data_IF_266853341338
#
_entry.id   IF_266853341338
#
_cell.length_a   1.000
_cell.length_b   1.000
_cell.length_c   1.000
_cell.angle_alpha   90.00
_cell.angle_beta   90.00
_cell.angle_gamma   90.00
#
_symmetry.space_group_name_H-M   'P 1'
#
loop_
_entity.id
_entity.type
_entity.pdbx_description
1 polymer ?
#
# COMPACT_ATOMS: atom_id res chain seq x y z
N UNK A 1 -23.27 -49.11 -5.73
CA UNK A 1 -22.18 -48.85 -5.75
C UNK A 1 -21.68 -47.64 -4.92
N UNK A 2 -21.01 -47.99 -3.56
CA UNK A 2 -21.33 -46.65 -2.92
C UNK A 2 -19.90 -46.40 -2.98
N UNK A 3 -19.48 -44.70 -3.19
CA UNK A 3 -18.14 -44.35 -3.48
C UNK A 3 -18.30 -42.67 -2.49
N UNK A 4 -18.13 -42.97 -1.13
CA UNK A 4 -17.53 -41.72 -0.57
C UNK A 4 -15.97 -41.43 -0.14
N UNK A 5 -16.02 -40.15 -0.70
CA UNK A 5 -14.92 -39.43 -0.24
C UNK A 5 -14.87 -38.06 0.61
N UNK A 6 -15.06 -38.10 2.07
CA UNK A 6 -15.20 -37.10 2.80
C UNK A 6 -13.50 -36.75 2.90
N UNK A 7 -13.20 -35.64 3.06
CA UNK A 7 -11.44 -35.57 3.79
C UNK A 7 -10.87 -34.36 3.50
N UNK A 8 -11.57 -33.47 4.38
CA UNK A 8 -10.50 -32.40 4.68
C UNK A 8 -11.34 -31.52 6.12
N UNK A 9 -10.92 -32.30 7.31
CA UNK A 9 -11.07 -31.82 8.28
C UNK A 9 -10.40 -32.26 9.57
N UNK A 10 -9.45 -31.41 10.03
CA UNK A 10 -8.58 -31.65 11.58
C UNK A 10 -7.52 -30.67 11.57
N UNK A 11 -7.83 -29.93 12.78
CA UNK A 11 -6.72 -29.61 13.50
C UNK A 11 -6.00 -27.59 13.39
N UNK A 12 -6.84 -27.16 14.55
CA UNK A 12 -6.63 -26.11 14.85
C UNK A 12 -7.36 -25.74 16.17
N UNK A 13 -6.90 -26.69 17.54
CA UNK A 13 -7.31 -26.45 19.00
C UNK A 13 -5.79 -26.66 19.88
N UNK A 14 -5.42 -25.18 19.85
CA UNK A 14 -4.46 -24.95 20.61
C UNK A 14 -5.13 -23.63 22.18
N UNK A 15 -5.31 -24.54 22.95
CA UNK A 15 -4.98 -23.46 24.22
C UNK A 15 -4.12 -22.77 24.30
N UNK A 16 -4.08 -21.08 24.89
CA UNK A 16 -3.25 -20.79 25.72
C UNK A 16 -3.59 -19.79 26.36
N UNK A 17 -3.75 -20.34 28.08
CA UNK A 17 -4.29 -19.39 29.19
C UNK A 17 -2.39 -18.88 29.71
N UNK A 18 -2.71 -17.69 30.58
CA UNK A 18 -1.90 -17.01 31.54
C UNK A 18 -1.41 -15.75 31.10
N UNK A 19 -1.45 -14.62 31.72
CA UNK A 19 -1.20 -14.24 33.36
C UNK A 19 -1.43 -12.55 33.81
N UNK A 20 -2.25 -12.32 34.74
CA UNK A 20 -2.32 -11.33 35.14
C UNK A 20 -0.79 -10.83 36.24
N UNK A 21 -0.16 -9.61 36.04
CA UNK A 21 0.71 -9.20 36.55
C UNK A 21 1.26 -7.93 37.13
N UNK A 22 1.61 -6.95 37.65
CA UNK A 22 1.81 -5.89 37.55
C UNK A 22 3.11 -5.28 37.59
N UNK A 23 3.46 -3.95 37.30
CA UNK A 23 4.76 -2.98 37.93
C UNK A 23 5.72 -2.70 37.02
N UNK A 24 6.24 -1.33 38.08
CA UNK A 24 7.66 -0.71 37.49
C UNK A 24 6.96 0.45 35.99
N UNK A 25 7.77 1.49 36.67
CA UNK A 25 8.52 2.36 37.06
C UNK A 25 8.40 3.58 36.59
N UNK A 26 8.82 4.89 37.43
CA UNK A 26 8.86 6.18 37.20
C UNK A 26 10.40 6.07 36.49
N UNK A 27 10.15 6.91 35.39
CA UNK A 27 11.50 7.59 34.67
C UNK A 27 11.01 9.04 34.87
N UNK A 28 12.01 10.09 35.78
CA UNK A 28 12.14 11.07 35.74
C UNK A 28 13.14 11.54 34.70
N UNK A 29 13.26 12.82 33.73
CA UNK A 29 14.41 12.66 33.14
C UNK A 29 14.62 13.95 33.66
N UNK A 30 16.08 14.54 34.07
CA UNK A 30 16.66 15.91 34.15
C UNK A 30 16.48 17.01 33.10
N UNK A 31 16.03 17.93 33.17
CA UNK A 31 16.48 19.23 32.12
C UNK A 31 17.86 19.82 32.38
N UNK A 32 18.67 19.53 31.57
CA UNK A 32 19.69 20.21 31.28
C UNK A 32 19.87 21.59 30.92
N UNK A 33 20.36 22.52 31.02
CA UNK A 33 21.02 24.02 30.91
C UNK A 33 21.74 23.54 29.40
N UNK A 34 21.05 24.57 28.37
CA UNK A 34 22.13 25.08 27.30
C UNK A 34 21.87 26.49 27.34
N UNK A 35 22.88 26.97 27.38
CA UNK A 35 23.32 28.28 27.25
C UNK A 35 23.80 29.09 25.81
N UNK A 36 22.93 30.46 26.07
CA UNK A 36 22.55 31.37 24.89
C UNK A 36 24.47 32.32 25.38
N UNK A 37 24.49 32.57 23.73
CA UNK A 37 25.38 32.86 23.60
C UNK A 37 24.98 34.61 22.93
N UNK A 38 25.23 35.45 23.23
CA UNK A 38 24.72 36.36 22.19
C UNK A 38 25.80 37.34 21.72
N UNK A 39 26.55 37.30 20.56
CA UNK A 39 27.90 38.48 20.04
C UNK A 39 27.56 39.40 18.77
N UNK A 40 27.03 40.31 19.02
CA UNK A 40 26.57 41.68 18.35
C UNK A 40 28.17 42.21 18.30
N UNK A 41 28.83 42.60 17.04
CA UNK A 41 29.87 44.01 16.74
C UNK A 41 29.86 43.78 15.22
N UNK A 42 29.55 45.03 14.95
CA UNK A 42 29.50 45.59 13.86
C UNK A 42 30.70 46.35 13.68
N UNK A 43 31.67 46.74 12.50
CA UNK A 43 32.88 47.30 12.14
C UNK A 43 32.40 47.51 10.77
N UNK A 44 32.53 49.32 10.27
CA UNK A 44 32.25 50.02 9.20
C UNK A 44 34.04 50.59 8.90
N UNK A 45 34.05 50.21 7.09
CA UNK A 45 34.37 51.36 6.36
C UNK A 45 35.68 51.31 6.15
N UNK A 46 36.82 50.91 4.99
CA UNK A 46 38.00 51.77 4.26
C UNK A 46 37.33 51.37 2.82
N UNK A 47 37.63 52.95 1.92
CA UNK A 47 37.86 52.94 0.95
C UNK A 47 39.37 52.70 0.35
N UNK A 48 39.25 52.26 -0.76
CA UNK A 48 40.94 52.44 -1.63
C UNK A 48 41.08 51.20 -2.29
N UNK A 49 41.85 51.65 -3.73
CA UNK A 49 42.19 51.20 -4.53
C UNK A 49 41.88 50.24 -6.18
N UNK A 50 42.23 50.93 -7.06
CA UNK A 50 41.83 50.67 -8.57
C UNK A 50 42.58 49.67 -9.01
N UNK A 51 42.49 48.68 -9.70
CA UNK A 51 43.36 48.17 -10.71
C UNK A 51 42.46 47.18 -11.43
N UNK A 52 42.93 47.66 -12.77
CA UNK A 52 42.15 46.69 -13.73
C UNK A 52 42.83 45.52 -14.38
N UNK A 53 41.56 44.82 -14.46
CA UNK A 53 42.08 43.59 -15.34
C UNK A 53 40.61 42.58 -15.17
N UNK A 54 39.93 43.01 -16.23
CA UNK A 54 39.44 41.88 -17.05
C UNK A 54 38.09 41.68 -16.87
N UNK A 55 36.73 41.60 -17.26
CA UNK A 55 35.83 39.99 -17.21
C UNK A 55 36.10 38.95 -17.89
N UNK A 56 36.90 38.54 -17.21
CA UNK A 56 37.01 36.95 -17.70
C UNK A 56 35.78 36.16 -17.80
N UNK A 57 34.87 36.28 -18.36
CA UNK A 57 33.65 35.11 -18.88
C UNK A 57 34.25 34.09 -18.31
N UNK A 58 34.31 33.81 -17.82
CA UNK A 58 35.03 31.89 -17.41
C UNK A 58 33.45 31.48 -17.58
N UNK A 59 33.48 31.18 -18.84
CA UNK A 59 31.62 30.58 -19.02
C UNK A 59 32.01 29.14 -18.52
N UNK A 60 31.49 28.80 -17.50
CA UNK A 60 31.76 27.54 -16.81
C UNK A 60 31.13 26.56 -17.96
N UNK A 61 32.44 25.52 -18.43
CA UNK A 61 31.72 24.68 -18.84
C UNK A 61 31.28 23.69 -18.69
N UNK A 62 30.08 22.89 -19.52
CA UNK A 62 28.83 22.40 -19.21
C UNK A 62 29.15 21.24 -18.28
N UNK A 63 28.27 21.39 -16.66
CA UNK A 63 28.36 19.96 -16.11
C UNK A 63 28.42 19.47 -16.59
N UNK A 64 30.23 17.74 -16.47
CA UNK A 64 29.36 16.92 -16.67
C UNK A 64 28.14 16.27 -16.61
N UNK A 65 27.58 15.31 -16.99
CA UNK A 65 26.30 14.62 -16.91
C UNK A 65 26.61 14.11 -15.92
N UNK A 66 26.09 13.49 -14.56
CA UNK A 66 26.23 12.03 -13.62
C UNK A 66 26.50 11.22 -14.29
N UNK A 67 27.65 9.78 -14.09
CA UNK A 67 27.64 8.79 -14.19
C UNK A 67 26.44 7.90 -13.25
N UNK A 68 25.85 7.02 -14.49
CA UNK A 68 24.16 6.28 -13.76
C UNK A 68 24.96 5.34 -13.41
N UNK A 69 25.11 4.64 -12.34
CA UNK A 69 25.45 2.83 -11.80
C UNK A 69 24.16 2.07 -11.75
N UNK A 70 23.70 1.19 -12.88
CA UNK A 70 22.85 0.24 -12.22
C UNK A 70 21.43 0.61 -14.06
N UNK A 71 21.09 -0.27 -14.39
CA UNK A 71 19.95 -0.51 -15.49
C UNK A 71 18.89 -0.13 -14.95
N UNK A 72 18.44 0.73 -15.76
CA UNK A 72 16.93 1.11 -15.32
C UNK A 72 15.95 0.58 -15.73
N UNK A 73 15.00 0.17 -14.80
CA UNK A 73 13.45 -0.53 -15.28
C UNK A 73 12.86 0.34 -16.55
N UNK A 74 11.98 -0.28 -17.41
CA UNK A 74 11.42 0.49 -18.48
C UNK A 74 10.59 1.00 -18.21
N UNK A 75 9.61 1.00 -17.28
CA UNK A 75 8.35 2.06 -16.97
C UNK A 75 8.66 3.02 -16.19
N UNK A 76 9.13 4.37 -16.98
CA UNK A 76 8.88 5.39 -16.25
C UNK A 76 7.46 5.82 -15.65
N UNK A 77 7.48 6.52 -14.30
CA UNK A 77 6.52 6.76 -13.40
C UNK A 77 6.50 8.10 -13.15
N UNK A 78 6.05 8.87 -14.38
CA UNK A 78 6.58 10.40 -14.47
C UNK A 78 5.08 11.08 -13.83
N UNK A 79 4.22 10.87 -13.20
CA UNK A 79 3.32 11.43 -12.66
C UNK A 79 1.73 10.69 -12.13
N UNK A 80 0.98 11.28 -11.95
CA UNK A 80 -0.66 10.40 -11.47
C UNK A 80 -1.11 9.73 -12.75
N UNK A 81 -0.95 8.52 -11.89
CA UNK A 81 -1.45 7.20 -12.95
C UNK A 81 -3.26 7.66 -13.03
N UNK A 82 -3.57 8.03 -14.41
CA UNK A 82 -5.23 7.52 -14.86
C UNK A 82 -5.51 6.48 -14.47
N UNK A 83 -6.74 6.92 -13.97
CA UNK A 83 -7.72 6.31 -13.52
C UNK A 83 -7.54 5.30 -12.12
N UNK A 84 -7.10 5.80 -11.35
CA UNK A 84 -6.32 5.58 -10.31
C UNK A 84 -7.71 5.86 -9.23
N UNK A 85 -8.34 5.32 -8.30
CA UNK A 85 -9.65 5.86 -7.34
C UNK A 85 -9.06 5.87 -5.98
N UNK A 86 -8.51 7.06 -5.33
CA UNK A 86 -8.61 6.26 -3.74
C UNK A 86 -9.72 5.92 -3.45
N UNK A 87 -9.36 5.21 -2.55
CA UNK A 87 -10.09 3.85 -1.55
C UNK A 87 -11.79 4.32 -0.65
N UNK A 88 -12.08 5.60 -0.78
CA UNK A 88 -12.78 6.02 -0.39
C UNK A 88 -14.59 6.52 -1.31
N UNK A 89 -13.49 7.19 -2.94
CA UNK A 89 -14.58 7.56 -4.01
C UNK A 89 -15.38 6.30 -4.63
N UNK A 90 -15.29 5.23 -4.66
CA UNK A 90 -15.92 3.96 -5.42
C UNK A 90 -17.42 4.22 -4.96
N UNK A 91 -17.65 4.21 -3.85
CA UNK A 91 -19.02 3.23 -3.32
C UNK A 91 -20.36 3.42 -3.77
N UNK A 92 -20.34 5.02 -4.61
CA UNK A 92 -21.93 5.08 -5.15
C UNK A 92 -21.93 4.13 -6.70
N UNK A 93 -20.40 3.96 -7.04
CA UNK A 93 -20.67 3.17 -8.54
C UNK A 93 -20.33 1.88 -7.85
N UNK A 94 -20.24 1.39 -7.05
CA UNK A 94 -20.18 -0.13 -6.54
C UNK A 94 -21.51 -0.17 -5.92
N UNK A 95 -22.68 0.39 -5.93
CA UNK A 95 -23.98 0.60 -5.65
C UNK A 95 -24.74 -0.31 -6.61
N UNK A 96 -24.46 -0.07 -7.80
CA UNK A 96 -25.27 0.16 -9.05
C UNK A 96 -25.07 -0.75 -9.19
N UNK A 97 -24.16 -1.72 -9.22
CA UNK A 97 -23.30 -3.37 -9.75
C UNK A 97 -24.09 -4.40 -8.94
N UNK A 98 -25.16 -4.19 -8.15
CA UNK A 98 -25.61 -5.26 -7.15
C UNK A 98 -27.12 -5.46 -7.26
N UNK A 99 -27.54 -6.86 -7.56
CA UNK A 99 -28.93 -7.28 -7.99
C UNK A 99 -29.74 -7.23 -6.98
N UNK A 100 -31.36 -6.97 -6.82
CA UNK A 100 -31.76 -6.71 -5.75
C UNK A 100 -31.85 -7.96 -5.54
N UNK A 101 -32.16 -8.20 -4.35
CA UNK A 101 -32.64 -9.35 -3.85
C UNK A 101 -32.88 -9.11 -1.83
N UNK A 102 -31.86 -10.18 -0.99
CA UNK A 102 -32.12 -10.08 0.65
C UNK A 102 -30.84 -8.97 0.68
N UNK A 103 -32.07 -7.91 1.66
CA UNK A 103 -30.52 -6.81 2.23
C UNK A 103 -29.61 -7.11 2.60
N UNK A 104 -29.08 -7.85 3.43
CA UNK A 104 -28.37 -8.42 4.55
C UNK A 104 -26.73 -9.13 2.73
N UNK A 105 -27.27 -9.79 2.75
CA UNK A 105 -26.76 -10.25 0.95
C UNK A 105 -26.22 -9.42 -0.14
N UNK A 106 -27.15 -8.55 -0.45
CA UNK A 106 -27.08 -7.45 -1.03
C UNK A 106 -25.74 -6.44 -0.54
N UNK A 107 -25.69 -5.76 1.11
CA UNK A 107 -24.67 -5.54 1.57
C UNK A 107 -23.48 -6.14 1.75
N UNK A 108 -23.49 -7.37 2.27
CA UNK A 108 -22.26 -8.26 1.72
C UNK A 108 -21.91 -8.02 0.46
N UNK A 109 -22.19 -8.60 -0.75
CA UNK A 109 -21.98 -8.48 -2.16
C UNK A 109 -20.83 -6.88 -2.22
N UNK A 110 -21.81 -5.90 -1.98
CA UNK A 110 -20.94 -4.83 -1.91
C UNK A 110 -19.97 -4.23 -1.77
N UNK A 111 -20.32 -4.66 -0.24
CA UNK A 111 -19.22 -4.46 0.91
C UNK A 111 -17.51 -5.52 -0.05
N UNK A 112 -17.87 -6.53 -0.55
CA UNK A 112 -17.17 -7.62 -1.20
C UNK A 112 -16.12 -6.90 -2.07
N UNK A 113 -17.40 -6.26 -2.98
CA UNK A 113 -16.66 -5.33 -4.14
C UNK A 113 -16.03 -4.15 -3.92
N UNK A 114 -16.52 -3.62 -2.67
CA UNK A 114 -15.69 -2.60 -1.96
C UNK A 114 -14.29 -2.74 -2.03
N UNK A 115 -13.88 -3.89 -1.37
CA UNK A 115 -12.27 -4.65 -0.84
C UNK A 115 -12.11 -4.84 -2.13
N UNK A 116 -12.32 -5.49 -3.10
CA UNK A 116 -11.57 -6.26 -4.06
C UNK A 116 -11.14 -4.89 -5.04
N UNK A 117 -11.92 -3.48 -5.12
CA UNK A 117 -11.50 -2.31 -5.59
C UNK A 117 -10.92 -1.57 -5.17
N UNK A 118 -10.59 -1.73 -3.74
CA UNK A 118 -9.62 -0.89 -3.06
C UNK A 118 -8.03 -1.72 -3.15
N UNK A 119 -8.29 -2.88 -2.96
CA UNK A 119 -7.09 -3.51 -2.97
C UNK A 119 -6.63 -3.35 -4.89
N UNK A 120 -7.52 -3.44 -6.16
CA UNK A 120 -7.02 -2.76 -7.30
C UNK A 120 -6.69 -1.45 -7.54
N UNK A 121 -7.42 -0.54 -6.76
CA UNK A 121 -6.78 0.74 -6.91
C UNK A 121 -7.25 1.30 -8.09
N UNK A 122 -7.98 0.73 -8.87
CA UNK A 122 -8.23 1.33 -10.10
C UNK A 122 -9.95 0.54 -10.86
N UNK A 123 -11.07 1.40 -11.05
CA UNK A 123 -11.85 0.96 -11.51
C UNK A 123 -11.46 -0.07 -12.94
N UNK A 124 -12.66 -1.20 -12.50
CA UNK A 124 -12.59 -2.17 -13.68
C UNK A 124 -13.98 -3.36 -13.31
N UNK A 125 -14.38 -4.44 -13.78
CA UNK A 125 -15.38 -4.91 -14.51
C UNK A 125 -15.08 -6.12 -13.30
N UNK A 126 -15.89 -5.65 -11.94
CA UNK A 126 -16.25 -6.65 -11.66
C UNK A 126 -17.69 -6.95 -10.66
N UNK A 127 -17.49 -8.64 -10.42
CA UNK A 127 -18.44 -9.11 -9.93
C UNK A 127 -18.69 -9.65 -8.63
N UNK A 128 -19.70 -9.99 -7.91
CA UNK A 128 -19.59 -10.48 -6.40
C UNK A 128 -20.59 -11.33 -6.52
N UNK A 129 -20.47 -13.12 -6.33
CA UNK A 129 -21.66 -13.56 -5.79
C UNK A 129 -20.89 -14.85 -4.42
N UNK A 130 -22.00 -14.64 -4.07
CA UNK A 130 -22.01 -16.11 -3.07
C UNK A 130 -22.36 -17.82 -2.71
N UNK A 131 -22.05 -18.40 -2.36
CA UNK A 131 -22.68 -20.01 -2.38
C UNK A 131 -23.93 -20.49 -2.87
N UNK A 132 -24.55 -20.41 -3.52
CA UNK A 132 -26.41 -20.06 -4.16
C UNK A 132 -26.86 -19.76 -3.84
N UNK A 133 -26.31 -17.88 -4.22
CA UNK A 133 -26.91 -16.95 -4.08
C UNK A 133 -26.91 -16.88 -2.82
N UNK A 134 -26.52 -17.17 -1.47
CA UNK A 134 -27.36 -16.69 0.01
C UNK A 134 -26.05 -16.75 1.04
N UNK A 135 -26.72 -16.20 2.21
CA UNK A 135 -25.53 -16.05 3.00
C UNK A 135 -26.58 -17.03 4.35
N UNK A 136 -25.44 -17.67 4.90
CA UNK A 136 -26.27 -18.59 6.27
C UNK A 136 -26.48 -17.64 7.08
N UNK A 137 -27.10 -16.76 7.98
CA UNK A 137 -26.75 -16.29 9.39
C UNK A 137 -26.90 -16.49 10.08
N UNK A 138 -26.50 -18.09 10.25
CA UNK A 138 -26.31 -18.70 11.63
C UNK A 138 -24.98 -18.32 12.97
N UNK A 139 -24.98 -17.95 13.83
CA UNK A 139 -23.75 -17.77 14.47
C UNK A 139 -22.18 -18.60 14.26
N UNK A 140 -21.85 -17.98 13.31
CA UNK A 140 -20.62 -18.42 13.52
C UNK A 140 -20.52 -19.23 11.84
N UNK A 141 -21.59 -19.15 11.05
CA UNK A 141 -21.61 -19.30 9.84
C UNK A 141 -20.56 -19.16 9.26
N UNK A 142 -20.06 -19.63 8.03
CA UNK A 142 -19.11 -19.32 7.29
C UNK A 142 -19.58 -19.82 5.54
N UNK A 143 -19.56 -18.39 5.27
CA UNK A 143 -20.14 -18.80 3.73
C UNK A 143 -19.35 -18.34 2.55
N UNK A 144 -18.98 -18.89 1.95
CA UNK A 144 -17.87 -18.81 0.40
C UNK A 144 -18.32 -18.15 -0.32
N UNK A 145 -17.42 -16.85 -0.54
CA UNK A 145 -18.32 -15.87 -1.77
C UNK A 145 -16.94 -15.91 -2.94
N UNK A 146 -17.13 -14.95 -4.09
CA UNK A 146 -16.57 -14.94 -4.90
C UNK A 146 -16.83 -13.64 -5.33
N UNK A 147 -15.28 -12.80 -5.92
CA UNK A 147 -15.42 -11.73 -6.29
C UNK A 147 -14.59 -12.31 -7.87
N UNK A 148 -14.94 -11.10 -9.06
CA UNK A 148 -14.43 -11.67 -10.30
C UNK A 148 -13.49 -10.02 -11.00
N UNK A 149 -12.57 -10.11 -10.58
CA UNK A 149 -12.30 -8.48 -11.72
C UNK A 149 -11.11 -8.71 -12.59
N UNK A 150 -11.73 -8.20 -13.44
CA UNK A 150 -11.33 -8.20 -15.41
C UNK A 150 -11.07 -9.74 -15.60
N UNK A 151 -11.74 -10.67 -14.99
CA UNK A 151 -11.53 -12.04 -15.09
C UNK A 151 -10.53 -12.90 -14.40
N UNK A 152 -10.34 -12.02 -13.20
CA UNK A 152 -9.74 -12.72 -11.99
C UNK A 152 -10.50 -13.05 -11.06
N UNK A 153 -10.47 -14.47 -10.52
CA UNK A 153 -11.02 -14.82 -9.58
C UNK A 153 -10.69 -14.83 -8.08
N UNK A 154 -11.54 -14.25 -7.53
CA UNK A 154 -10.98 -14.42 -5.99
C UNK A 154 -11.60 -14.87 -4.85
N UNK A 155 -11.48 -15.95 -4.19
CA UNK A 155 -12.04 -16.75 -2.83
C UNK A 155 -12.30 -15.62 -1.90
N UNK A 156 -13.18 -16.11 -1.09
CA UNK A 156 -13.50 -14.72 0.26
C UNK A 156 -14.44 -15.88 0.99
N UNK A 157 -14.44 -15.62 2.20
CA UNK A 157 -15.21 -16.09 3.26
C UNK A 157 -16.09 -14.88 4.38
N UNK A 158 -16.91 -15.18 4.42
CA UNK A 158 -18.19 -13.85 4.56
C UNK A 158 -18.34 -14.76 6.14
N UNK A 159 -17.90 -14.21 7.43
CA UNK A 159 -18.00 -15.46 8.63
C UNK A 159 -18.61 -14.22 9.54
N UNK A 160 -19.89 -15.06 9.79
CA UNK A 160 -21.42 -14.33 10.76
C UNK A 160 -20.56 -14.51 12.37
N UNK A 161 -20.73 -13.11 13.01
CA UNK A 161 -20.67 -13.18 14.14
C UNK A 161 -21.25 -14.22 15.10
N UNK A 162 -20.39 -14.57 16.59
CA UNK A 162 -20.90 -15.43 17.31
C UNK A 162 -21.93 -15.06 18.32
N UNK A 163 -21.05 -13.33 18.70
CA UNK A 163 -22.18 -12.48 19.45
C UNK A 163 -23.03 -11.07 18.96
N UNK A 164 -23.76 -11.66 18.32
CA UNK A 164 -24.62 -10.55 17.96
C UNK A 164 -25.95 -10.61 19.36
N UNK A 165 -26.18 -9.42 19.77
CA UNK A 165 -27.16 -9.19 21.00
C UNK A 165 -28.35 -9.76 20.71
N UNK A 166 -29.17 -10.09 21.68
CA UNK A 166 -30.62 -10.90 21.16
C UNK A 166 -31.16 -9.28 21.13
N UNK A 167 -32.02 -9.72 19.42
CA UNK A 167 -32.87 -8.31 19.27
C UNK A 167 -31.82 -7.34 18.53
N UNK A 168 -30.68 -7.78 17.97
CA UNK A 168 -30.14 -7.00 16.85
C UNK A 168 -30.71 -6.99 15.62
N UNK A 169 -31.06 -5.46 15.23
CA UNK A 169 -31.66 -5.77 13.81
C UNK A 169 -30.73 -6.31 12.80
N UNK A 170 -29.73 -6.41 12.77
CA UNK A 170 -28.93 -6.38 11.77
C UNK A 170 -27.56 -7.80 12.25
N UNK A 171 -27.38 -7.96 11.46
CA UNK A 171 -26.81 -9.35 11.91
C UNK A 171 -25.07 -9.31 10.78
N UNK A 172 -24.02 -8.77 12.19
CA UNK A 172 -22.88 -8.79 12.18
C UNK A 172 -21.68 -9.37 11.57
N UNK A 173 -20.86 -9.52 10.29
CA UNK A 173 -20.14 -10.44 9.98
C UNK A 173 -18.71 -9.50 9.69
N UNK A 174 -17.84 -11.01 9.36
CA UNK A 174 -16.35 -10.41 8.75
C UNK A 174 -15.95 -10.83 7.60
N UNK A 175 -15.33 -9.94 6.70
CA UNK A 175 -14.94 -10.70 5.61
C UNK A 175 -13.54 -11.35 5.58
N UNK A 176 -13.22 -11.87 5.52
CA UNK A 176 -11.54 -13.08 5.62
C UNK A 176 -11.45 -12.72 4.32
N UNK A 177 -10.15 -12.19 4.03
CA UNK A 177 -9.54 -11.81 2.86
C UNK A 177 -9.05 -13.11 1.63
N UNK A 178 -8.96 -13.04 1.16
CA UNK A 178 -7.92 -14.43 0.23
C UNK A 178 -6.81 -14.46 0.61
N UNK A 179 -6.25 -15.88 0.31
CA UNK A 179 -4.61 -16.07 0.13
C UNK A 179 -3.72 -15.53 -1.01
N UNK A 180 -4.68 -14.33 -1.58
CA UNK A 180 -3.94 -13.57 -2.66
C UNK A 180 -4.57 -12.77 -2.55
N UNK A 181 -3.78 -11.94 -3.09
CA UNK A 181 -4.08 -10.44 -3.54
C UNK A 181 -4.55 -9.88 -5.02
N UNK A 182 -5.01 -8.88 -5.41
CA UNK A 182 -4.85 -8.24 -6.50
C UNK A 182 -3.96 -7.53 -6.72
N UNK A 183 -2.80 -7.47 -7.82
CA UNK A 183 -2.08 -6.40 -8.27
C UNK A 183 -2.11 -5.63 -9.75
N UNK A 184 -2.59 -4.49 -9.45
CA UNK A 184 -2.20 -3.81 -10.84
C UNK A 184 -1.61 -2.74 -11.17
N UNK A 185 -1.06 -2.69 -12.20
CA UNK A 185 -0.13 -1.77 -12.52
C UNK A 185 -0.59 -0.41 -11.93
N UNK A 186 -1.33 0.19 -12.61
CA UNK A 186 -1.99 1.29 -12.06
C UNK A 186 -1.86 1.56 -10.73
N UNK A 187 -2.09 1.13 -9.93
CA UNK A 187 -1.95 0.78 -8.22
C UNK A 187 -0.22 1.35 -7.85
N UNK A 188 0.30 0.08 -8.49
CA UNK A 188 1.68 0.10 -7.75
C UNK A 188 2.45 1.24 -8.50
N UNK A 189 2.12 1.63 -9.92
CA UNK A 189 2.68 3.21 -10.26
C UNK A 189 2.58 4.27 -9.70
N UNK A 190 0.96 4.29 -9.33
CA UNK A 190 0.39 5.43 -8.40
C UNK A 190 1.09 5.41 -6.73
N UNK A 191 0.91 4.48 -6.52
CA UNK A 191 1.49 4.55 -5.01
C UNK A 191 3.18 4.67 -4.92
N UNK A 192 3.87 4.28 -6.25
CA UNK A 192 4.95 4.37 -5.97
C UNK A 192 5.04 6.40 -6.26
N UNK A 193 4.80 6.35 -7.26
CA UNK A 193 4.25 8.34 -7.61
C UNK A 193 4.36 9.24 -6.42
N UNK A 194 3.62 8.91 -5.63
CA UNK A 194 2.98 8.94 -3.89
C UNK A 194 4.30 9.27 -3.35
N UNK A 195 4.63 8.14 -2.99
CA UNK A 195 6.12 7.95 -1.99
C UNK A 195 6.94 8.76 -2.94
N UNK A 196 7.13 8.79 -3.97
CA UNK A 196 8.55 9.82 -4.77
C UNK A 196 8.24 11.14 -4.43
N UNK A 197 6.89 11.50 -4.01
CA UNK A 197 6.48 13.10 -4.51
C UNK A 197 6.06 13.63 -2.87
N UNK A 198 5.70 12.26 -1.82
CA UNK A 198 5.03 13.15 -0.46
C UNK A 198 6.07 13.50 0.67
N UNK A 199 7.00 12.79 0.21
CA UNK A 199 8.18 13.27 1.33
C UNK A 199 9.38 13.94 1.17
N UNK A 200 9.23 15.45 2.24
CA UNK A 200 9.68 16.68 1.96
C UNK A 200 11.52 16.49 2.10
N UNK A 201 12.31 16.70 1.01
CA UNK A 201 13.64 16.66 1.40
C UNK A 201 14.07 15.02 0.37
N UNK A 202 13.38 14.53 0.21
CA UNK A 202 13.14 13.29 -0.07
C UNK A 202 12.85 13.26 -1.36
N UNK A 203 13.06 13.44 -2.56
CA UNK A 203 12.18 13.18 -4.08
C UNK A 203 13.31 12.23 -4.54
N UNK A 204 12.17 10.90 -5.24
CA UNK A 204 12.65 10.17 -6.16
C UNK A 204 13.25 10.58 -7.16
N UNK A 205 14.14 10.68 -7.97
CA UNK A 205 14.73 11.22 -9.01
C UNK A 205 14.85 10.03 -10.39
N UNK A 206 13.70 10.58 -11.18
CA UNK A 206 13.90 9.53 -12.02
C UNK A 206 13.37 8.11 -11.61
N UNK A 207 11.88 8.52 -11.34
CA UNK A 207 10.83 6.91 -10.58
C UNK A 207 11.04 6.17 -11.66
N UNK A 208 11.34 4.85 -11.90
CA UNK A 208 11.35 3.37 -12.47
C UNK A 208 10.39 2.24 -11.95
N UNK A 209 9.46 1.37 -12.80
CA UNK A 209 9.37 -0.07 -12.15
C UNK A 209 9.22 -0.81 -13.05
N UNK A 210 9.17 -2.29 -12.96
CA UNK A 210 9.03 -3.20 -14.11
C UNK A 210 7.97 -2.79 -14.61
N UNK A 211 7.64 -4.09 -15.70
CA UNK A 211 6.51 -3.52 -16.49
C UNK A 211 5.83 -4.88 -15.69
N UNK A 212 4.56 -4.74 -15.40
CA UNK A 212 3.27 -5.32 -14.31
C UNK A 212 2.45 -5.59 -15.40
N UNK A 213 1.90 -6.43 -15.34
CA UNK A 213 0.40 -6.63 -16.28
C UNK A 213 -0.38 -5.79 -15.13
N UNK A 214 -1.32 -5.48 -16.45
CA UNK A 214 -2.65 -4.68 -15.68
C UNK A 214 -3.18 -4.90 -14.44
N UNK A 215 -3.28 -6.17 -14.59
CA UNK A 215 -3.83 -7.02 -13.28
C UNK A 215 -3.48 -8.54 -13.54
N UNK A 216 -2.89 -8.66 -11.93
CA UNK A 216 -2.37 -10.12 -11.38
C UNK A 216 -2.77 -10.18 -10.30
N UNK A 217 -3.23 -11.55 -10.19
CA UNK A 217 -3.13 -12.29 -8.64
C UNK A 217 -1.54 -12.30 -8.67
N UNK A 218 -1.56 -12.32 -7.39
CA UNK A 218 -0.22 -12.54 -6.17
C UNK A 218 -0.14 -13.33 -4.67
N UNK A 219 0.54 -13.78 -4.33
CA UNK A 219 0.72 -14.29 -3.00
C UNK A 219 0.14 -12.97 -2.07
N UNK A 220 -0.63 -12.89 -1.10
CA UNK A 220 -0.48 -12.13 -0.38
C UNK A 220 0.42 -12.20 1.59
N UNK A 221 0.58 -11.23 1.87
CA UNK A 221 1.50 -11.66 3.48
C UNK A 221 0.54 -12.25 4.43
N UNK A 222 0.91 -13.04 5.20
CA UNK A 222 0.38 -13.32 6.64
C UNK A 222 0.45 -12.55 7.05
N UNK A 223 -0.38 -12.71 8.62
CA UNK A 223 -0.50 -12.10 9.45
C UNK A 223 0.48 -11.05 10.09
N UNK A 224 0.77 -10.21 10.02
CA UNK A 224 2.30 -8.81 9.75
C UNK A 224 2.99 -9.06 9.13
N UNK A 225 2.99 -10.33 7.99
CA UNK A 225 4.08 -10.37 7.35
C UNK A 225 3.63 -9.44 5.83
N UNK A 226 4.76 -9.47 5.15
CA UNK A 226 4.76 -9.01 3.80
C UNK A 226 5.52 -9.98 2.42
N UNK A 227 4.35 -10.52 1.77
CA UNK A 227 4.50 -10.85 0.37
C UNK A 227 5.54 -10.67 -0.84
N UNK A 228 6.31 -11.17 -1.23
CA UNK A 228 7.45 -10.53 -2.04
C UNK A 228 6.81 -10.59 -3.37
N UNK A 229 6.23 -9.64 -4.57
CA UNK A 229 5.50 -10.01 -6.08
C UNK A 229 6.70 -10.29 -6.72
N UNK A 230 8.14 -10.18 -6.35
CA UNK A 230 8.34 -10.71 -7.96
C UNK A 230 8.95 -8.92 -8.40
N UNK A 231 7.87 -8.38 -8.25
CA UNK A 231 8.41 -7.01 -8.82
C UNK A 231 9.08 -5.81 -8.04
N UNK A 232 9.66 -5.06 -9.10
CA UNK A 232 10.86 -3.99 -8.28
C UNK A 232 9.92 -2.12 -8.73
N UNK A 233 10.27 -1.79 -8.17
CA UNK A 233 10.19 -0.47 -8.29
C UNK A 233 11.73 0.35 -8.35
N UNK A 234 12.16 1.04 -8.85
CA UNK A 234 13.29 2.13 -8.65
C UNK A 234 13.50 3.17 -9.17
N UNK A 235 14.32 4.04 -8.37
CA UNK A 235 14.78 5.81 -8.32
C UNK A 235 15.89 5.41 -8.35
N UNK A 236 16.86 6.96 -8.46
CA UNK A 236 18.45 7.37 -8.29
C UNK A 236 18.39 8.00 -7.39
N UNK A 237 19.00 7.36 -6.57
CA UNK A 237 20.04 8.10 -5.25
C UNK A 237 21.19 9.03 -5.59
N UNK A 238 21.01 10.01 -4.71
CA UNK A 238 22.25 10.86 -4.73
C UNK A 238 22.03 12.59 -5.04
N UNK A 239 22.35 13.21 -4.21
CA UNK A 239 21.77 14.60 -4.85
C UNK A 239 22.24 15.29 -6.32
N UNK A 240 21.18 16.01 -7.06
CA UNK A 240 21.76 16.57 -8.18
C UNK A 240 22.86 17.00 -7.50
N UNK A 241 24.02 16.76 -9.11
CA UNK A 241 25.15 17.15 -9.42
C UNK A 241 26.09 16.50 -8.76
N UNK A 242 25.72 15.37 -8.07
CA UNK A 242 26.60 14.13 -7.33
C UNK A 242 27.23 13.81 -8.72
N UNK A 243 28.73 13.03 -8.98
CA UNK A 243 29.38 12.85 -10.23
C UNK A 243 28.99 11.43 -10.41
N UNK A 244 28.36 10.75 -9.79
CA UNK A 244 28.34 9.21 -9.58
C UNK A 244 26.63 9.40 -8.68
N UNK A 245 25.79 8.65 -10.04
CA UNK A 245 24.56 8.45 -8.76
C UNK A 245 24.16 6.83 -9.18
N UNK A 246 23.61 6.28 -7.94
CA UNK A 246 22.99 4.59 -8.17
C UNK A 246 21.30 4.31 -8.29
N UNK A 247 20.87 3.75 -9.13
CA UNK A 247 19.83 2.46 -9.21
C UNK A 247 19.59 2.54 -7.67
N UNK A 248 18.60 2.72 -7.08
CA UNK A 248 17.94 1.90 -6.00
C UNK A 248 16.73 1.21 -6.43
N UNK A 249 16.93 -0.12 -5.88
CA UNK A 249 15.83 -0.94 -6.23
C UNK A 249 14.80 -1.32 -4.57
N UNK A 250 13.49 -1.06 -5.03
CA UNK A 250 12.99 -1.19 -4.14
C UNK A 250 12.46 -2.57 -4.30
N UNK A 251 11.91 -3.26 -3.85
CA UNK A 251 10.48 -4.78 -3.77
C UNK A 251 9.05 -3.96 -3.74
N UNK A 252 8.34 -4.36 -4.47
CA UNK A 252 6.59 -4.38 -4.55
C UNK A 252 6.43 -5.24 -3.51
N UNK A 253 5.60 -4.75 -2.48
CA UNK A 253 5.35 -6.03 -1.42
C UNK A 253 3.69 -5.74 -1.26
N UNK A 254 3.27 -6.87 -1.08
CA UNK A 254 1.83 -7.15 -0.78
C UNK A 254 1.69 -7.31 1.08
N UNK A 255 1.00 -6.95 1.96
CA UNK A 255 1.16 -6.66 3.52
C UNK A 255 -0.35 -7.90 3.05
N UNK A 256 -0.92 -8.49 4.89
CA UNK A 256 -1.73 -8.79 5.19
C UNK A 256 -3.37 -8.72 4.72
N UNK A 257 -3.68 -7.22 4.23
CA UNK A 257 -4.42 -6.26 4.10
C UNK A 257 -4.67 -6.64 2.77
N UNK A 258 -3.52 -6.90 1.77
CA UNK A 258 -3.98 -6.89 0.41
C UNK A 258 -3.40 -5.84 -0.43
N UNK A 259 -2.98 -4.77 0.73
CA UNK A 259 -2.34 -3.36 -0.09
C UNK A 259 -0.62 -3.55 -0.46
N UNK A 260 -0.32 -2.59 -1.24
CA UNK A 260 1.49 -2.49 -2.04
C UNK A 260 1.54 -1.72 -0.91
N UNK A 261 2.54 -2.01 -0.46
CA UNK A 261 4.39 -1.52 0.23
C UNK A 261 5.46 -1.36 -0.75
N UNK A 262 6.43 -1.11 -0.08
CA UNK A 262 7.53 -0.69 -0.84
C UNK A 262 8.71 -0.98 0.08
N UNK A 263 9.81 -1.47 -0.36
CA UNK A 263 11.02 -2.11 1.10
C UNK A 263 12.51 -2.22 0.05
#
# INVERSE_FOLDING_TARGET
>A
MRGTTDGWRSRWLGRNTFGRGPGARRAGFVAGLLAGVLLLMAGAVACGGDTDAGPGDTAAGPTPSPTIVGTARPVGVTGPQPGFVASWYGRDEVEQAAPGGDAQLHRILTDLRQKTLTMAGVMGDLTARCENDRIDLAPGAVTPCVTVYDGLEMAWEIIVSRDAPPGALWVSYRIEPPPVALLTATNVYQLFWQVATSVPGFHFDDPRCDEIPAAILVGRGMAGEKADTGYRCQYLAGAAGDPVRNRVDLRVLIDDEGAVTFE
#
